data_IF_044909590664
#
_entry.id   IF_044909590664
#
_cell.length_a   1.000
_cell.length_b   1.000
_cell.length_c   1.000
_cell.angle_alpha   90.00
_cell.angle_beta   90.00
_cell.angle_gamma   90.00
#
_symmetry.space_group_name_H-M   'P 1'
#
loop_
_entity.id
_entity.type
_entity.pdbx_description
1 polymer ?
#
# COMPACT_ATOMS: atom_id res chain seq x y z
N UNK A 1 49.05 -1.68 2.93
CA UNK A 1 49.00 -0.72 3.80
C UNK A 1 47.74 0.15 4.12
N UNK A 2 47.24 0.67 5.01
CA UNK A 2 46.04 1.18 6.35
C UNK A 2 44.62 0.79 5.60
N UNK A 3 44.13 -0.34 6.04
CA UNK A 3 42.53 -0.36 6.51
C UNK A 3 42.09 1.30 6.75
N UNK A 4 41.32 1.58 6.04
CA UNK A 4 40.00 2.50 6.27
C UNK A 4 39.36 2.30 7.25
N UNK A 5 39.34 2.90 8.33
CA UNK A 5 38.25 2.25 9.55
C UNK A 5 37.07 2.63 9.14
N UNK A 6 35.74 1.91 9.42
CA UNK A 6 34.60 1.96 9.56
C UNK A 6 33.40 2.78 10.50
N UNK A 7 34.38 4.18 10.10
CA UNK A 7 33.53 5.29 11.22
C UNK A 7 32.94 5.91 10.56
N UNK A 8 31.44 5.42 10.45
CA UNK A 8 30.45 6.62 10.14
C UNK A 8 29.19 6.24 9.97
N UNK A 9 28.16 6.73 10.90
CA UNK A 9 26.48 6.23 10.53
C UNK A 9 26.35 6.52 8.65
N UNK A 10 25.87 5.37 8.20
CA UNK A 10 25.06 5.72 6.85
C UNK A 10 23.74 6.73 7.03
N UNK A 11 24.43 8.28 6.66
CA UNK A 11 23.46 9.43 7.05
C UNK A 11 22.60 9.80 6.00
N UNK A 12 21.34 10.30 5.20
CA UNK A 12 20.55 10.31 4.58
C UNK A 12 21.13 12.26 4.75
N UNK A 13 21.27 12.63 3.50
CA UNK A 13 20.84 14.51 3.48
C UNK A 13 20.30 15.62 2.15
N UNK A 14 20.46 16.34 2.88
CA UNK A 14 19.61 16.91 2.07
C UNK A 14 20.24 18.85 2.04
N UNK A 15 20.10 19.32 1.06
CA UNK A 15 20.51 20.92 0.92
C UNK A 15 19.20 21.69 1.08
N UNK A 16 18.87 22.89 1.87
CA UNK A 16 17.31 23.55 1.86
C UNK A 16 17.51 24.55 2.22
N UNK A 17 16.95 25.71 1.60
CA UNK A 17 16.80 27.28 2.43
C UNK A 17 16.13 27.11 3.40
N UNK A 18 15.49 28.37 3.88
CA UNK A 18 15.09 29.01 4.75
C UNK A 18 13.72 28.81 4.63
N UNK A 19 13.18 28.40 5.24
CA UNK A 19 11.59 27.97 5.34
C UNK A 19 11.05 26.91 4.81
N UNK A 20 12.04 25.67 4.21
CA UNK A 20 11.55 24.46 3.95
C UNK A 20 10.88 24.07 4.70
N UNK A 21 10.99 23.72 6.16
CA UNK A 21 10.52 22.77 7.17
C UNK A 21 8.76 22.71 7.07
N UNK A 22 8.29 24.49 7.61
CA UNK A 22 7.24 25.31 7.26
C UNK A 22 6.93 24.71 5.52
N UNK A 23 7.17 24.93 4.92
CA UNK A 23 6.94 24.69 3.23
C UNK A 23 6.53 22.91 3.09
N UNK A 24 7.43 21.92 3.60
CA UNK A 24 7.42 20.97 3.61
C UNK A 24 6.15 20.17 4.66
N UNK A 25 6.04 21.04 6.26
CA UNK A 25 5.38 20.75 6.82
C UNK A 25 5.79 19.57 8.04
N UNK A 26 6.97 19.54 7.97
CA UNK A 26 8.17 19.17 8.86
C UNK A 26 8.36 19.49 10.20
N UNK A 27 7.77 19.16 11.40
CA UNK A 27 7.36 19.63 12.41
C UNK A 27 8.93 19.74 12.78
N UNK A 28 9.82 20.87 13.44
CA UNK A 28 10.93 20.69 14.52
C UNK A 28 10.47 20.69 15.85
N UNK A 29 11.12 19.58 15.97
CA UNK A 29 11.22 19.01 17.53
C UNK A 29 11.98 20.15 18.70
N UNK A 30 13.26 20.71 18.24
CA UNK A 30 13.84 21.41 19.04
C UNK A 30 14.69 22.32 18.35
N UNK A 31 15.05 23.50 18.88
CA UNK A 31 15.86 24.15 18.23
C UNK A 31 14.84 25.51 17.11
N UNK A 32 15.77 25.52 16.12
CA UNK A 32 15.42 26.69 15.03
C UNK A 32 15.50 26.00 13.95
N UNK A 33 15.12 26.48 12.71
CA UNK A 33 15.05 26.50 11.27
C UNK A 33 16.88 27.31 10.84
N UNK A 34 16.97 26.85 9.96
CA UNK A 34 17.80 28.17 8.78
C UNK A 34 16.93 29.34 8.86
N UNK A 35 17.62 30.67 8.53
CA UNK A 35 17.62 31.48 8.66
C UNK A 35 18.52 32.30 7.20
N UNK A 36 18.31 33.40 7.08
CA UNK A 36 18.86 34.56 5.95
C UNK A 36 20.40 34.50 6.86
N UNK A 37 20.54 34.65 8.12
CA UNK A 37 21.85 34.86 8.55
C UNK A 37 22.59 33.29 8.01
N UNK A 38 21.91 32.25 8.53
CA UNK A 38 23.04 30.98 8.65
C UNK A 38 23.59 30.70 6.91
N UNK A 39 24.67 32.02 6.56
CA UNK A 39 25.36 32.05 5.09
C UNK A 39 26.96 31.15 4.90
N UNK A 40 27.19 31.98 4.00
CA UNK A 40 28.93 32.07 4.08
C UNK A 40 29.14 32.60 5.11
N UNK A 41 30.82 32.32 5.63
CA UNK A 41 31.02 33.28 6.22
C UNK A 41 30.83 32.85 7.71
N UNK A 42 29.10 32.80 8.11
CA UNK A 42 29.34 32.55 9.24
C UNK A 42 29.23 31.58 9.64
N UNK A 43 28.74 30.92 11.36
CA UNK A 43 29.47 29.77 12.07
C UNK A 43 28.56 28.33 11.09
N UNK A 44 29.22 27.34 10.47
CA UNK A 44 28.46 26.49 9.82
C UNK A 44 27.42 25.20 10.35
N UNK A 45 26.14 25.32 10.14
CA UNK A 45 25.12 24.55 10.93
C UNK A 45 24.39 23.98 10.24
N UNK A 46 23.95 22.82 10.79
CA UNK A 46 22.74 22.04 10.48
C UNK A 46 21.82 21.54 11.18
N UNK A 47 20.73 20.87 10.97
CA UNK A 47 19.25 20.59 11.35
C UNK A 47 19.60 18.84 11.24
N UNK A 48 19.28 18.18 12.44
CA UNK A 48 19.58 16.86 12.32
C UNK A 48 18.26 16.15 12.52
N UNK A 49 17.39 15.10 12.19
CA UNK A 49 16.60 14.20 12.47
C UNK A 49 16.81 13.57 13.87
N UNK A 50 15.20 13.25 14.67
CA UNK A 50 15.51 12.58 16.10
C UNK A 50 16.07 11.42 15.21
N UNK A 51 15.82 10.40 14.42
CA UNK A 51 16.76 9.33 14.11
C UNK A 51 18.47 9.67 15.01
N UNK A 52 18.82 10.68 13.80
CA UNK A 52 20.71 10.65 13.90
C UNK A 52 20.71 11.30 15.45
N UNK A 53 19.51 12.41 15.97
CA UNK A 53 20.22 12.86 17.42
C UNK A 53 20.13 11.53 18.38
N UNK A 54 19.22 11.19 18.23
CA UNK A 54 19.46 9.64 19.13
C UNK A 54 20.45 8.83 19.03
N UNK A 55 21.05 8.72 17.35
CA UNK A 55 22.41 7.49 17.48
C UNK A 55 23.39 8.17 17.49
N UNK A 56 23.60 9.33 17.68
CA UNK A 56 25.31 10.39 18.01
C UNK A 56 24.98 10.49 19.47
N UNK A 57 23.80 10.91 20.15
CA UNK A 57 23.86 11.96 21.26
C UNK A 57 22.66 10.47 22.15
N UNK A 58 22.75 9.64 22.78
CA UNK A 58 21.53 9.13 23.53
C UNK A 58 21.27 9.30 24.55
N UNK A 59 19.73 9.96 24.62
CA UNK A 59 19.64 10.63 26.12
C UNK A 59 20.28 12.37 26.64
N UNK A 60 20.92 12.60 25.51
CA UNK A 60 21.72 13.93 25.26
C UNK A 60 21.11 15.17 24.40
N UNK A 61 21.36 16.78 25.40
CA UNK A 61 20.65 16.99 24.09
C UNK A 61 21.54 17.69 23.09
N UNK A 62 20.74 17.15 21.52
CA UNK A 62 21.41 17.22 20.62
C UNK A 62 22.02 18.89 20.33
N UNK A 63 21.51 19.87 20.54
CA UNK A 63 21.46 21.63 20.51
C UNK A 63 22.82 21.65 21.02
N UNK A 64 23.31 22.60 19.87
CA UNK A 64 24.94 23.05 20.11
C UNK A 64 26.04 22.46 19.87
N UNK A 65 25.75 21.02 19.82
CA UNK A 65 26.83 20.04 19.49
C UNK A 65 27.57 20.15 18.50
N UNK A 66 28.84 19.52 17.73
CA UNK A 66 29.01 19.50 16.59
C UNK A 66 29.13 18.39 16.11
N UNK A 67 29.28 17.91 14.54
CA UNK A 67 28.99 16.97 14.18
C UNK A 67 30.17 17.53 12.71
N UNK A 68 30.94 16.82 12.11
CA UNK A 68 31.14 16.61 11.20
C UNK A 68 30.66 15.25 9.98
N UNK A 69 30.11 16.50 8.42
CA UNK A 69 29.47 15.48 7.40
C UNK A 69 30.47 14.81 6.81
N UNK A 70 31.85 15.30 6.36
CA UNK A 70 32.64 15.18 5.36
C UNK A 70 34.07 14.27 6.22
N UNK A 71 33.62 13.88 7.69
CA UNK A 71 34.69 12.89 8.20
C UNK A 71 35.52 13.88 9.20
N UNK A 72 36.58 12.96 9.83
CA UNK A 72 37.13 13.72 10.93
C UNK A 72 38.02 15.16 10.90
N UNK A 73 38.54 14.93 9.51
CA UNK A 73 38.77 16.04 8.89
C UNK A 73 38.42 17.35 7.82
N UNK A 74 37.15 16.99 7.69
CA UNK A 74 35.74 18.18 7.48
C UNK A 74 35.59 18.98 8.33
N UNK A 75 34.67 19.92 7.32
CA UNK A 75 34.09 20.85 8.44
C UNK A 75 32.97 20.66 9.70
N UNK A 76 33.36 21.10 10.60
CA UNK A 76 32.33 20.86 11.76
C UNK A 76 30.96 21.75 11.74
N UNK A 77 29.97 21.20 11.74
CA UNK A 77 28.69 21.62 11.42
C UNK A 77 27.72 21.62 12.81
N UNK A 78 27.69 22.97 13.89
CA UNK A 78 26.76 23.13 14.87
C UNK A 78 25.31 22.64 14.88
N UNK A 79 24.81 21.79 15.36
CA UNK A 79 23.28 21.52 15.28
C UNK A 79 22.23 22.68 16.08
N UNK A 80 21.26 22.70 15.20
CA UNK A 80 20.80 24.08 16.00
C UNK A 80 19.07 23.69 15.80
N UNK A 81 18.85 22.54 15.28
CA UNK A 81 17.72 22.31 15.28
C UNK A 81 17.80 20.74 15.13
N UNK A 82 16.60 20.19 15.96
CA UNK A 82 16.11 18.94 14.94
C UNK A 82 14.75 18.55 14.91
N UNK A 83 14.32 17.79 13.32
CA UNK A 83 13.37 17.80 12.75
C UNK A 83 12.96 16.65 13.24
N UNK A 84 11.53 16.54 13.25
CA UNK A 84 10.83 15.14 13.04
C UNK A 84 11.21 14.01 12.27
N UNK A 85 11.09 12.97 12.20
CA UNK A 85 11.33 11.92 11.34
C UNK A 85 10.32 11.72 10.36
N UNK A 86 10.60 12.13 9.33
CA UNK A 86 9.98 11.60 8.10
C UNK A 86 10.75 10.74 7.18
N UNK A 87 9.83 10.45 5.97
CA UNK A 87 10.14 9.77 4.84
C UNK A 87 10.30 10.16 3.70
N UNK A 88 11.53 9.93 3.22
CA UNK A 88 12.61 10.45 2.30
C UNK A 88 12.72 9.77 1.26
N UNK A 89 12.44 8.53 1.05
CA UNK A 89 12.85 7.96 -0.53
C UNK A 89 11.76 6.84 -0.81
N UNK A 90 11.14 6.44 0.17
CA UNK A 90 9.31 5.54 0.25
C UNK A 90 8.34 5.55 1.53
N UNK A 91 7.66 5.04 1.12
CA UNK A 91 6.60 4.86 1.99
C UNK A 91 6.83 3.95 3.47
N UNK A 92 7.32 3.19 2.76
CA UNK A 92 7.49 1.90 4.07
C UNK A 92 9.09 1.59 4.53
N UNK A 93 9.94 2.74 4.57
CA UNK A 93 11.65 3.21 4.62
C UNK A 93 11.02 2.74 5.82
N UNK A 94 12.08 2.47 7.07
CA UNK A 94 12.10 3.04 8.37
C UNK A 94 12.77 4.15 8.56
N UNK A 95 12.29 4.90 9.57
CA UNK A 95 13.24 5.93 10.18
C UNK A 95 14.43 5.51 10.24
N UNK A 96 15.55 6.85 9.18
CA UNK A 96 17.12 6.92 9.71
C UNK A 96 17.78 7.94 9.80
N UNK A 97 18.69 8.11 10.56
CA UNK A 97 19.52 8.87 10.47
C UNK A 97 19.54 10.28 8.78
N UNK A 98 19.86 11.30 9.37
CA UNK A 98 19.05 12.16 8.23
C UNK A 98 20.26 13.93 8.72
N UNK A 99 20.48 14.23 8.13
CA UNK A 99 21.10 15.51 8.43
C UNK A 99 20.69 16.56 7.26
N UNK A 100 20.15 17.93 7.62
CA UNK A 100 19.83 18.96 6.84
C UNK A 100 20.73 20.01 6.46
N UNK A 101 21.43 20.52 5.31
CA UNK A 101 22.32 21.71 5.17
C UNK A 101 21.76 23.22 4.86
N UNK A 102 22.25 24.25 5.12
CA UNK A 102 21.50 25.00 4.59
C UNK A 102 22.13 25.55 3.26
N UNK A 103 21.47 25.70 2.02
CA UNK A 103 22.08 26.36 0.87
C UNK A 103 22.86 27.41 0.58
N UNK A 104 22.77 28.30 1.36
CA UNK A 104 23.65 29.84 1.76
C UNK A 104 24.85 29.09 2.29
N UNK A 105 25.14 28.10 2.52
CA UNK A 105 26.91 28.23 2.98
C UNK A 105 27.40 26.68 2.31
N UNK A 106 26.28 26.24 1.54
CA UNK A 106 26.41 24.59 0.57
C UNK A 106 25.86 24.63 -0.81
N UNK A 107 26.02 25.49 -1.73
CA UNK A 107 25.45 25.97 -2.51
C UNK A 107 25.75 24.58 -3.39
N UNK A 108 24.31 24.13 -3.94
CA UNK A 108 23.85 23.07 -4.86
C UNK A 108 23.10 23.00 -6.29
N UNK A 109 23.76 22.93 -7.21
CA UNK A 109 23.45 23.26 -8.43
C UNK A 109 22.11 22.78 -8.75
N UNK A 110 21.97 21.57 -8.18
CA UNK A 110 20.63 21.15 -8.55
C UNK A 110 19.84 21.13 -7.63
N UNK A 111 18.79 22.32 -7.64
CA UNK A 111 18.08 22.56 -6.50
C UNK A 111 16.30 22.50 -7.01
N UNK A 112 15.70 22.24 -6.31
CA UNK A 112 13.99 22.09 -6.23
C UNK A 112 13.16 23.68 -5.42
N UNK A 113 12.54 24.18 -6.14
CA UNK A 113 11.80 25.34 -5.30
C UNK A 113 10.64 24.58 -5.04
N UNK A 114 10.46 24.41 -3.43
CA UNK A 114 9.08 23.51 -3.21
C UNK A 114 7.95 25.32 -2.69
N UNK A 115 7.10 24.95 -3.18
CA UNK A 115 5.63 26.10 -3.10
C UNK A 115 4.85 25.73 -2.08
N UNK A 116 4.27 26.20 -1.32
CA UNK A 116 3.37 25.57 -0.28
C UNK A 116 1.98 27.02 -0.68
N UNK A 117 0.83 26.21 -0.78
CA UNK A 117 -0.20 27.41 -1.77
C UNK A 117 -1.61 26.46 -1.03
N UNK A 118 -2.30 27.59 -0.62
CA UNK A 118 -4.02 27.84 0.03
C UNK A 118 -4.88 27.35 -1.21
N UNK A 119 -4.55 27.39 -2.28
CA UNK A 119 -5.51 26.65 -3.50
C UNK A 119 -5.20 25.42 -4.15
N UNK A 120 -5.69 25.37 -5.34
CA UNK A 120 -5.26 24.50 -6.20
C UNK A 120 -3.69 24.45 -6.65
N UNK A 121 -2.80 23.87 -6.31
CA UNK A 121 -1.16 23.54 -6.45
C UNK A 121 -1.06 23.88 -8.14
N UNK A 122 -1.95 23.32 -9.35
CA UNK A 122 -1.28 23.50 -10.38
C UNK A 122 -1.73 25.11 -10.89
N UNK A 123 -2.84 25.24 -10.29
CA UNK A 123 -3.15 27.35 -10.86
C UNK A 123 -1.68 27.76 -10.68
N UNK A 124 -1.34 27.70 -9.36
CA UNK A 124 -0.06 28.55 -8.92
C UNK A 124 1.27 28.09 -9.76
N UNK A 125 1.34 26.84 -10.34
CA UNK A 125 2.30 26.38 -10.84
C UNK A 125 2.47 27.93 -12.05
N UNK A 126 1.61 27.95 -12.96
CA UNK A 126 1.76 29.00 -13.61
C UNK A 126 2.55 30.09 -13.11
N UNK A 127 1.67 30.97 -12.22
CA UNK A 127 1.91 31.92 -11.61
C UNK A 127 3.55 31.98 -11.16
N UNK A 128 4.28 31.14 -10.41
CA UNK A 128 5.57 31.19 -10.43
C UNK A 128 6.56 30.54 -11.07
N UNK A 129 6.12 29.96 -12.32
CA UNK A 129 6.98 30.05 -14.14
C UNK A 129 6.77 31.42 -14.19
N UNK A 130 5.93 32.47 -14.30
CA UNK A 130 5.90 33.31 -14.66
C UNK A 130 6.81 34.52 -14.33
N UNK A 131 6.80 34.18 -12.72
CA UNK A 131 7.72 34.72 -11.75
C UNK A 131 9.03 34.57 -12.19
N UNK A 132 9.95 33.15 -12.36
CA UNK A 132 11.14 32.39 -12.55
C UNK A 132 10.97 32.89 -13.95
N UNK A 133 10.91 33.10 -14.96
CA UNK A 133 10.92 33.72 -16.47
C UNK A 133 10.98 34.93 -16.56
N UNK A 134 10.37 36.16 -15.49
CA UNK A 134 10.95 37.28 -15.26
C UNK A 134 12.26 38.04 -14.71
N UNK A 135 12.44 36.94 -13.99
CA UNK A 135 14.16 36.87 -12.92
C UNK A 135 14.96 36.68 -14.32
N UNK A 136 14.88 35.35 -14.98
CA UNK A 136 15.63 34.78 -15.95
C UNK A 136 15.21 34.27 -16.73
N UNK A 137 15.32 34.40 -18.11
CA UNK A 137 14.51 33.58 -19.45
C UNK A 137 15.05 31.89 -19.46
N UNK A 138 16.47 31.86 -18.72
CA UNK A 138 17.00 31.12 -19.35
C UNK A 138 17.15 30.26 -18.90
N UNK A 139 16.81 30.15 -17.20
CA UNK A 139 16.75 29.52 -15.89
C UNK A 139 15.20 28.13 -17.23
N UNK A 140 15.78 26.61 -16.90
CA UNK A 140 15.14 26.05 -17.39
C UNK A 140 13.94 25.50 -16.09
N UNK A 141 13.01 25.84 -16.09
CA UNK A 141 11.64 25.41 -14.88
C UNK A 141 11.33 23.73 -15.99
N UNK A 142 12.10 22.78 -15.48
CA UNK A 142 11.41 21.55 -15.35
C UNK A 142 10.94 20.94 -14.17
N UNK A 143 10.24 19.76 -14.81
CA UNK A 143 9.68 18.75 -13.56
C UNK A 143 8.46 19.57 -12.70
N UNK A 144 7.91 20.74 -13.05
CA UNK A 144 7.10 20.71 -12.29
C UNK A 144 5.54 20.14 -12.18
N UNK A 145 5.68 19.24 -10.88
CA UNK A 145 5.08 18.53 -10.39
C UNK A 145 4.14 18.86 -8.89
N UNK A 146 3.09 18.58 -8.74
CA UNK A 146 2.41 18.97 -7.33
C UNK A 146 3.31 17.48 -6.25
N UNK A 147 2.61 17.96 -5.04
CA UNK A 147 3.32 16.62 -4.27
C UNK A 147 2.68 15.66 -4.34
N UNK A 148 1.53 15.95 -4.47
CA UNK A 148 0.37 14.60 -4.85
C UNK A 148 1.14 13.46 -6.53
N UNK A 149 1.45 14.39 -7.00
CA UNK A 149 1.60 13.75 -8.79
C UNK A 149 2.89 13.18 -8.12
N UNK A 150 3.53 13.62 -7.45
CA UNK A 150 5.07 13.00 -6.85
C UNK A 150 5.06 11.52 -5.88
N UNK A 151 3.65 11.90 -5.12
CA UNK A 151 3.26 10.33 -4.35
C UNK A 151 2.57 9.65 -5.56
N UNK A 152 1.89 9.65 -6.30
CA UNK A 152 1.52 9.22 -7.51
C UNK A 152 2.38 8.09 -8.61
N UNK A 153 3.23 8.58 -8.57
CA UNK A 153 4.90 7.97 -9.17
C UNK A 153 5.30 7.40 -8.21
N UNK A 154 5.66 7.62 -6.52
CA UNK A 154 6.05 6.71 -6.09
C UNK A 154 4.87 5.30 -6.22
N UNK A 155 3.79 5.50 -5.73
CA UNK A 155 2.91 4.35 -5.76
C UNK A 155 2.36 3.05 -6.95
N UNK A 156 3.18 4.13 -7.94
CA UNK A 156 2.94 3.48 -9.39
C UNK A 156 2.96 1.93 -9.52
N UNK A 157 4.36 1.42 -8.81
CA UNK A 157 4.58 0.00 -8.82
C UNK A 157 3.91 -0.99 -7.96
N UNK A 158 3.61 -0.30 -6.90
CA UNK A 158 2.66 -1.49 -5.98
C UNK A 158 1.15 -0.79 -6.35
N UNK A 159 1.13 -0.27 -7.42
CA UNK A 159 -0.65 -0.03 -8.11
C UNK A 159 -0.57 -1.42 -9.00
N UNK A 160 0.70 -1.46 -10.21
CA UNK A 160 0.59 -2.11 -11.28
C UNK A 160 0.65 -3.35 -10.18
N UNK A 161 1.49 -4.00 -9.47
CA UNK A 161 1.09 -5.10 -8.59
C UNK A 161 -0.31 -5.29 -8.16
N UNK A 162 -1.03 -4.56 -7.67
CA UNK A 162 -2.28 -4.68 -7.87
C UNK A 162 -3.04 -4.71 -8.21
N UNK A 163 -3.35 -4.40 -9.57
CA UNK A 163 -4.12 -4.27 -10.64
C UNK A 163 -3.83 -6.14 -11.26
N UNK A 164 -2.53 -6.39 -10.86
CA UNK A 164 -2.05 -7.56 -11.69
C UNK A 164 -2.89 -8.83 -10.65
N UNK A 165 -2.29 -8.78 -9.57
CA UNK A 165 -2.84 -9.54 -8.48
C UNK A 165 -4.58 -9.45 -8.28
N UNK A 166 -4.92 -8.33 -8.55
CA UNK A 166 -6.30 -8.50 -8.83
C UNK A 166 -6.88 -9.21 -9.69
N UNK A 167 -6.13 -9.01 -10.91
CA UNK A 167 -6.60 -9.85 -12.15
C UNK A 167 -6.50 -10.99 -12.18
N UNK A 168 -5.53 -11.77 -11.36
CA UNK A 168 -5.08 -13.41 -10.70
C UNK A 168 -6.48 -13.80 -9.98
N UNK A 169 -6.89 -12.73 -8.78
CA UNK A 169 -7.87 -13.00 -7.98
C UNK A 169 -9.13 -13.29 -8.72
N UNK A 170 -9.70 -12.32 -9.80
CA UNK A 170 -10.68 -12.48 -10.56
C UNK A 170 -10.95 -13.63 -11.24
N UNK A 171 -9.60 -14.18 -11.90
CA UNK A 171 -9.50 -15.40 -13.26
C UNK A 171 -9.43 -16.90 -11.95
N UNK A 172 -8.96 -16.37 -10.78
CA UNK A 172 -9.42 -17.35 -9.72
C UNK A 172 -10.71 -17.83 -9.35
N UNK A 173 -11.52 -16.34 -9.29
CA UNK A 173 -12.59 -16.63 -8.45
C UNK A 173 -13.05 -17.12 -10.15
N UNK A 174 -13.06 -16.95 -11.20
CA UNK A 174 -13.78 -17.31 -12.15
C UNK A 174 -13.74 -18.95 -12.29
N UNK A 175 -12.17 -19.38 -12.23
CA UNK A 175 -12.25 -20.80 -12.50
C UNK A 175 -12.73 -21.78 -11.20
N UNK A 176 -12.77 -20.86 -9.72
CA UNK A 176 -13.17 -21.64 -8.57
C UNK A 176 -14.80 -21.49 -8.99
N UNK A 177 -15.41 -20.60 -9.27
CA UNK A 177 -17.28 -20.41 -9.53
C UNK A 177 -17.17 -21.56 -10.44
N UNK A 178 -16.39 -22.07 -11.55
CA UNK A 178 -16.70 -22.78 -12.96
C UNK A 178 -16.39 -24.00 -11.98
N UNK A 179 -15.17 -24.71 -11.70
CA UNK A 179 -15.64 -25.70 -10.87
C UNK A 179 -16.49 -26.13 -9.79
N UNK A 180 -16.97 -25.13 -9.17
CA UNK A 180 -17.74 -25.61 -7.68
C UNK A 180 -19.07 -25.90 -8.62
N UNK A 181 -19.70 -25.15 -9.78
CA UNK A 181 -20.98 -25.48 -10.51
C UNK A 181 -20.35 -26.99 -11.57
N UNK A 182 -19.20 -26.99 -11.68
CA UNK A 182 -19.22 -29.01 -12.36
C UNK A 182 -19.41 -30.19 -11.12
N UNK A 183 -18.71 -29.62 -9.95
CA UNK A 183 -18.69 -30.36 -8.97
C UNK A 183 -20.08 -30.39 -8.42
N UNK A 184 -20.93 -29.51 -8.01
CA UNK A 184 -22.10 -29.40 -7.42
C UNK A 184 -23.22 -29.87 -8.50
N UNK A 185 -23.21 -29.40 -9.62
CA UNK A 185 -24.33 -29.95 -10.52
C UNK A 185 -23.96 -31.65 -10.68
N UNK A 186 -22.29 -31.98 -10.95
CA UNK A 186 -22.70 -33.23 -11.45
C UNK A 186 -22.56 -34.00 -9.98
N UNK A 187 -22.26 -33.74 -8.59
CA UNK A 187 -22.93 -34.37 -7.53
C UNK A 187 -24.55 -34.74 -7.38
N UNK A 188 -25.36 -33.91 -8.03
CA UNK A 188 -26.50 -33.69 -7.56
C UNK A 188 -27.31 -34.59 -8.88
N UNK A 189 -26.57 -34.41 -10.05
CA UNK A 189 -27.14 -35.28 -11.25
C UNK A 189 -26.68 -36.73 -11.09
N UNK A 190 -25.45 -37.41 -10.23
CA UNK A 190 -25.79 -38.40 -9.78
C UNK A 190 -26.44 -39.08 -8.67
N UNK A 191 -26.82 -38.50 -8.17
CA UNK A 191 -28.38 -38.28 -7.21
C UNK A 191 -29.46 -38.44 -8.08
N UNK A 192 -29.93 -38.41 -9.26
CA UNK A 192 -31.19 -38.14 -10.17
C UNK A 192 -31.86 -39.19 -9.73
N UNK A 193 -31.43 -40.35 -9.94
CA UNK A 193 -31.86 -42.04 -9.88
C UNK A 193 -32.60 -42.46 -8.40
N UNK A 194 -32.06 -41.99 -7.17
CA UNK A 194 -32.59 -41.63 -5.38
C UNK A 194 -33.46 -40.97 -5.41
N UNK A 195 -33.65 -39.67 -6.59
CA UNK A 195 -34.65 -38.60 -6.41
C UNK A 195 -35.71 -39.08 -7.11
N UNK A 196 -35.94 -39.94 -8.57
CA UNK A 196 -36.71 -40.43 -9.03
C UNK A 196 -37.25 -41.09 -8.19
N UNK A 197 -37.06 -42.27 -7.61
CA UNK A 197 -37.73 -43.00 -6.96
C UNK A 197 -38.17 -42.58 -5.65
N UNK A 198 -37.58 -41.91 -4.89
CA UNK A 198 -38.58 -40.98 -4.04
C UNK A 198 -39.63 -39.89 -4.31
N UNK A 199 -39.79 -39.58 -5.86
CA UNK A 199 -40.71 -38.74 -6.14
C UNK A 199 -42.15 -40.14 -6.61
N UNK A 200 -41.29 -41.07 -6.70
CA UNK A 200 -42.31 -41.77 -6.93
C UNK A 200 -42.91 -42.75 -5.75
N UNK A 201 -42.48 -42.52 -4.49
CA UNK A 201 -42.48 -43.00 -3.24
C UNK A 201 -43.50 -41.77 -3.02
N UNK A 202 -43.84 -40.52 -3.17
CA UNK A 202 -44.62 -39.54 -2.87
C UNK A 202 -44.26 -38.62 -2.26
N UNK A 203 -42.90 -38.35 -2.24
CA UNK A 203 -41.83 -37.67 -1.74
C UNK A 203 -42.63 -35.70 -2.70
N UNK A 204 -42.51 -34.88 -1.58
CA UNK A 204 -42.74 -34.03 -2.09
C UNK A 204 -41.59 -33.52 -2.64
N UNK A 205 -41.73 -32.24 -3.46
CA UNK A 205 -40.62 -31.62 -4.22
C UNK A 205 -39.18 -30.93 -3.27
N UNK A 206 -40.07 -30.11 -2.51
CA UNK A 206 -39.48 -29.17 -1.03
C UNK A 206 -38.76 -30.21 -0.36
N UNK A 207 -38.89 -31.73 -0.04
CA UNK A 207 -38.21 -32.58 1.37
C UNK A 207 -36.89 -33.00 -0.08
N UNK A 208 -37.01 -33.24 -1.08
CA UNK A 208 -36.18 -33.90 -2.16
C UNK A 208 -34.93 -31.95 -2.15
N UNK A 209 -35.61 -31.07 -2.58
CA UNK A 209 -34.57 -30.02 -2.78
C UNK A 209 -33.57 -29.48 -1.52
N UNK A 210 -34.41 -29.64 -0.22
CA UNK A 210 -33.93 -29.69 1.32
C UNK A 210 -32.65 -30.49 1.46
N UNK A 211 -33.03 -31.84 0.58
CA UNK A 211 -31.86 -32.76 0.86
C UNK A 211 -30.84 -32.69 0.70
N UNK A 212 -31.27 -32.66 -1.20
CA UNK A 212 -29.95 -32.13 -1.96
C UNK A 212 -29.30 -30.93 -1.76
N UNK A 213 -29.77 -29.72 -1.48
CA UNK A 213 -29.34 -28.48 -1.02
C UNK A 213 -28.38 -28.56 0.39
N UNK A 214 -28.76 -29.60 1.27
CA UNK A 214 -28.52 -29.21 2.35
C UNK A 214 -26.45 -29.97 2.46
N UNK A 215 -26.59 -31.05 1.62
CA UNK A 215 -25.32 -31.70 1.56
C UNK A 215 -24.12 -31.25 1.07
N UNK A 216 -24.90 -30.26 -0.22
CA UNK A 216 -24.23 -29.16 -0.91
C UNK A 216 -23.92 -28.03 -0.03
N UNK A 217 -24.71 -27.38 0.61
CA UNK A 217 -24.55 -26.03 1.63
C UNK A 217 -23.51 -26.31 2.34
N UNK A 218 -23.47 -27.53 3.02
CA UNK A 218 -22.38 -27.95 4.12
C UNK A 218 -20.96 -28.11 3.78
N UNK A 219 -20.74 -28.60 2.54
CA UNK A 219 -19.63 -28.67 1.85
C UNK A 219 -18.97 -27.57 1.22
N UNK A 220 -19.97 -26.19 0.46
CA UNK A 220 -19.53 -25.16 0.72
C UNK A 220 -19.22 -23.88 1.65
N UNK A 221 -19.98 -24.23 2.48
CA UNK A 221 -20.03 -23.48 3.88
C UNK A 221 -18.59 -23.97 4.95
N UNK A 222 -18.04 -25.08 4.54
CA UNK A 222 -16.61 -25.87 5.24
C UNK A 222 -15.48 -24.70 4.33
N UNK A 223 -15.84 -24.92 2.69
CA UNK A 223 -14.96 -24.74 1.62
C UNK A 223 -14.89 -23.28 2.18
N UNK A 224 -15.84 -22.13 2.09
CA UNK A 224 -15.85 -20.84 2.60
C UNK A 224 -15.11 -20.70 4.00
N UNK A 225 -15.64 -21.64 5.08
CA UNK A 225 -15.13 -21.06 6.56
C UNK A 225 -12.80 -21.07 6.37
N UNK A 226 -12.70 -22.53 5.34
CA UNK A 226 -11.61 -22.92 5.66
C UNK A 226 -10.80 -21.42 4.66
N UNK A 227 -11.33 -21.19 3.62
CA UNK A 227 -10.94 -20.19 2.51
C UNK A 227 -11.06 -19.19 3.30
N UNK A 228 -11.47 -18.62 4.26
CA UNK A 228 -11.88 -17.21 5.01
C UNK A 228 -10.48 -17.02 5.61
N UNK A 229 -10.32 -18.50 6.52
CA UNK A 229 -8.94 -18.48 7.57
C UNK A 229 -8.12 -18.39 6.93
N UNK A 230 -7.72 -19.43 5.87
CA UNK A 230 -6.48 -19.15 4.81
C UNK A 230 -6.32 -17.67 4.52
N UNK A 231 -6.91 -17.08 3.88
CA UNK A 231 -7.07 -15.66 3.17
C UNK A 231 -6.79 -14.66 4.31
N UNK A 232 -7.01 -14.75 5.91
CA UNK A 232 -6.64 -14.04 6.39
C UNK A 232 -5.41 -13.95 7.31
N UNK A 233 -5.19 -15.53 6.87
CA UNK A 233 -3.70 -15.79 7.79
C UNK A 233 -3.01 -14.98 6.23
N UNK A 234 -3.15 -15.86 5.37
CA UNK A 234 -2.57 -15.16 4.30
C UNK A 234 -2.43 -13.41 4.09
N UNK A 235 -3.38 -12.79 4.12
CA UNK A 235 -3.18 -11.28 4.77
C UNK A 235 -2.55 -11.04 5.26
N UNK A 236 -2.57 -11.20 6.84
CA UNK A 236 -1.66 -10.97 8.06
C UNK A 236 0.18 -11.41 7.43
N UNK A 237 0.47 -12.45 6.60
CA UNK A 237 1.53 -12.40 6.17
C UNK A 237 1.97 -10.92 5.52
N UNK A 238 1.28 -11.03 4.20
CA UNK A 238 1.32 -9.92 3.13
C UNK A 238 1.50 -8.64 4.15
N UNK A 239 0.63 -8.63 4.54
CA UNK A 239 0.96 -6.83 5.08
C UNK A 239 1.91 -6.85 6.07
N UNK A 240 2.98 -7.83 6.32
CA UNK A 240 3.86 -7.90 7.15
C UNK A 240 5.35 -7.20 6.42
N UNK A 241 5.02 -7.40 4.69
CA UNK A 241 5.72 -7.26 4.09
C UNK A 241 5.15 -5.58 3.05
N UNK A 242 3.98 -4.87 3.29
CA UNK A 242 3.91 -4.22 2.93
C UNK A 242 3.10 -3.11 3.89
N UNK A 243 4.35 -2.46 4.03
CA UNK A 243 3.82 -0.88 4.75
C UNK A 243 3.08 -0.33 4.46
N UNK A 244 1.69 0.42 5.84
CA UNK A 244 0.50 1.02 5.66
C UNK A 244 -0.67 0.18 4.52
N UNK A 245 -0.42 -0.65 4.68
CA UNK A 245 -1.33 -1.78 3.78
C UNK A 245 -2.13 -2.04 4.87
N UNK A 246 -3.95 -1.55 5.52
CA UNK A 246 -4.43 -2.78 6.27
C UNK A 246 -4.71 -4.25 5.79
N UNK A 247 -4.38 -5.05 6.26
CA UNK A 247 -4.48 -6.48 5.93
C UNK A 247 -6.02 -6.81 5.76
N UNK A 248 -6.94 -5.46 6.10
CA UNK A 248 -8.82 -6.14 6.24
C UNK A 248 -9.27 -5.09 5.30
N UNK A 249 -9.57 -5.69 4.13
CA UNK A 249 -10.75 -5.11 3.22
C UNK A 249 -11.93 -6.10 3.75
N UNK A 250 -12.89 -5.43 4.23
CA UNK A 250 -14.26 -6.23 4.98
C UNK A 250 -14.90 -6.09 3.56
N UNK A 251 -14.63 -5.37 2.56
CA UNK A 251 -15.95 -6.05 1.44
C UNK A 251 -15.22 -6.72 0.75
N UNK A 252 -14.03 -6.76 0.22
CA UNK A 252 -13.38 -7.96 -0.53
C UNK A 252 -13.53 -9.19 0.48
N UNK A 253 -13.88 -9.23 1.68
CA UNK A 253 -14.13 -10.84 2.75
C UNK A 253 -15.52 -10.99 2.36
N UNK A 254 -16.22 -10.28 2.42
CA UNK A 254 -17.34 -9.97 2.20
C UNK A 254 -18.07 -10.54 0.65
N UNK A 255 -17.61 -9.88 0.14
CA UNK A 255 -18.33 -10.10 -1.39
C UNK A 255 -17.68 -11.48 -2.06
N UNK A 256 -16.24 -11.64 -1.77
CA UNK A 256 -16.26 -12.89 -2.66
C UNK A 256 -16.82 -14.20 -1.88
N UNK A 257 -16.99 -14.78 -0.49
CA UNK A 257 -17.54 -15.42 -0.28
C UNK A 257 -19.09 -15.78 -0.71
N UNK A 258 -19.75 -14.25 -0.66
CA UNK A 258 -20.87 -14.38 -1.33
C UNK A 258 -21.38 -14.35 -2.81
N UNK A 259 -20.27 -14.24 -3.54
CA UNK A 259 -20.22 -14.23 -4.89
C UNK A 259 -20.51 -15.96 -5.21
N UNK A 260 -19.42 -16.72 -4.71
CA UNK A 260 -19.26 -17.91 -4.45
C UNK A 260 -20.29 -19.19 -3.82
N UNK A 261 -21.04 -18.35 -2.92
CA UNK A 261 -21.87 -19.02 -2.09
C UNK A 261 -23.87 -18.90 -2.96
N UNK A 262 -23.61 -17.84 -3.67
CA UNK A 262 -24.74 -17.74 -4.83
C UNK A 262 -24.71 -18.52 -6.01
N UNK A 263 -23.29 -18.84 -6.35
CA UNK A 263 -22.58 -19.75 -7.59
C UNK A 263 -22.47 -20.83 -7.57
N UNK A 264 -22.65 -21.59 -5.74
CA UNK A 264 -23.00 -22.91 -5.29
C UNK A 264 -24.53 -23.39 -5.11
N UNK A 265 -25.46 -22.36 -4.84
CA UNK A 265 -26.91 -22.32 -4.43
C UNK A 265 -27.55 -22.47 -6.02
N UNK A 266 -26.98 -21.86 -7.06
CA UNK A 266 -27.40 -21.58 -8.35
C UNK A 266 -26.95 -23.25 -9.14
N UNK A 267 -25.57 -23.55 -9.36
CA UNK A 267 -24.76 -24.97 -9.43
C UNK A 267 -26.19 -25.98 -8.80
N UNK A 268 -26.85 -25.88 -7.47
CA UNK A 268 -27.31 -26.78 -7.24
C UNK A 268 -28.97 -26.89 -7.17
N UNK A 269 -29.07 -25.57 -7.23
CA UNK A 269 -30.66 -25.64 -7.34
C UNK A 269 -30.97 -25.79 -9.05
N UNK A 270 -30.54 -25.40 -9.80
CA UNK A 270 -30.76 -25.82 -11.34
C UNK A 270 -30.97 -27.06 -11.49
N UNK A 271 -29.81 -27.89 -11.37
CA UNK A 271 -30.18 -29.61 -11.76
C UNK A 271 -31.12 -30.22 -10.64
N UNK A 272 -31.67 -29.71 -9.31
CA UNK A 272 -32.12 -30.48 -8.64
C UNK A 272 -33.84 -29.86 -8.99
N UNK A 273 -33.83 -28.74 -9.37
CA UNK A 273 -35.44 -28.70 -9.89
C UNK A 273 -35.36 -29.11 -11.27
N UNK A 274 -34.46 -29.90 -12.16
CA UNK A 274 -34.69 -30.34 -13.27
C UNK A 274 -35.28 -31.41 -13.00
N UNK A 275 -34.44 -32.29 -12.10
CA UNK A 275 -34.54 -33.75 -11.68
C UNK A 275 -36.09 -33.91 -11.12
N UNK A 276 -36.26 -33.04 -10.24
CA UNK A 276 -37.62 -32.84 -9.90
C UNK A 276 -38.96 -32.99 -10.78
N UNK A 277 -38.63 -32.35 -11.96
CA UNK A 277 -39.13 -32.16 -12.84
C UNK A 277 -39.81 -33.32 -14.14
N UNK A 278 -38.52 -34.24 -14.34
CA UNK A 278 -38.92 -35.33 -15.03
C UNK A 278 -39.26 -36.06 -14.25
N UNK A 279 -40.52 -37.02 -15.43
CA UNK A 279 -41.66 -37.27 -14.93
C UNK A 279 -41.45 -38.79 -14.58
N UNK A 280 -41.33 -39.37 -13.46
CA UNK A 280 -40.99 -40.54 -12.85
C UNK A 280 -40.62 -41.76 -13.56
N UNK A 281 -42.28 -41.60 -14.37
CA UNK A 281 -42.29 -42.66 -15.70
C UNK A 281 -41.10 -42.86 -16.71
N UNK A 282 -40.72 -41.34 -16.97
CA UNK A 282 -39.41 -41.75 -18.16
C UNK A 282 -38.29 -42.17 -17.38
N UNK A 283 -37.71 -41.78 -16.23
CA UNK A 283 -36.60 -42.28 -15.30
C UNK A 283 -36.45 -43.47 -15.09
N UNK A 284 -37.36 -44.39 -15.45
CA UNK A 284 -37.25 -45.88 -15.32
C UNK A 284 -37.16 -45.83 -16.66
N UNK A 285 -37.22 -45.67 -17.58
CA UNK A 285 -37.20 -46.07 -19.03
C UNK A 285 -35.85 -46.22 -20.00
N UNK A 286 -34.76 -45.56 -19.14
CA UNK A 286 -33.66 -45.08 -19.97
C UNK A 286 -32.63 -46.56 -19.70
N UNK A 287 -32.71 -47.52 -20.20
CA UNK A 287 -31.55 -48.41 -20.57
C UNK A 287 -30.55 -47.37 -20.97
#
# INVERSE_FOLDING_TARGET
AAQRGDYGTSVGFNVVGPGYFKTMGTHLVRGREFTDADREGAPAVAVVNESLADALWPGEDPLGKHLSFEGPEGPFLEVVGVARDVKYRSLGEHAHPYIYRSVLQSYEPKMSLVVRTSGDPRSAAGAVRGQIRALDANLPVADVKTLGEQFDLSLFPARVAAWTLGGFGLLALVLAGVGLYGVVSYSVAQRTREIGVRMALGAQRRDVLRLVMGDGVLLVFVGLAAGLLLAFAASRVVAGFLYGVGANDPLTFAAVPLVLGAIALFAGYLPARRATKVDPMTALRYE
#
